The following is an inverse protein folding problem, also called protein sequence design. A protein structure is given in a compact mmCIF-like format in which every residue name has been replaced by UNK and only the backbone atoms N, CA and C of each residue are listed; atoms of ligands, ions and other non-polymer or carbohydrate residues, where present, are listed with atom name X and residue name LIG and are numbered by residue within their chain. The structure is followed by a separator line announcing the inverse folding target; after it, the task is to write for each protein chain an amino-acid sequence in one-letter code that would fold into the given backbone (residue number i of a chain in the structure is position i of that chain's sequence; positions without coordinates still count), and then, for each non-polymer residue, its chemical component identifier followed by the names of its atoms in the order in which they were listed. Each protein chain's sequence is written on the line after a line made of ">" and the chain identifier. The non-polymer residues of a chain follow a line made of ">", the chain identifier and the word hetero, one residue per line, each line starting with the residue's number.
data_IF_998513862540
#
_entry.id   IF_998513862540
#
_cell.length_a   1.000
_cell.length_b   1.000
_cell.length_c   1.000
_cell.angle_alpha   90.00
_cell.angle_beta   90.00
_cell.angle_gamma   90.00
#
_symmetry.space_group_name_H-M   'P 1'
#
loop_
_entity.id
_entity.type
_entity.pdbx_description
1 polymer ?
#
# COMPACT_ATOMS: atom_id res chain seq x y z
N UNK A 1 -32.33 25.43 3.17
CA UNK A 1 -31.58 25.01 4.13
C UNK A 1 -31.76 23.45 4.02
N UNK A 2 -31.04 22.85 3.32
CA UNK A 2 -30.99 21.31 3.30
C UNK A 2 -30.72 20.63 4.83
N UNK A 3 -31.53 20.05 5.32
CA UNK A 3 -31.15 19.47 7.21
C UNK A 3 -30.20 17.92 6.40
N UNK A 4 -29.32 17.80 7.83
CA UNK A 4 -28.28 16.52 7.48
C UNK A 4 -27.69 15.86 6.58
N UNK A 5 -27.76 16.82 5.29
CA UNK A 5 -27.45 16.40 4.20
C UNK A 5 -25.96 16.20 4.06
N UNK A 6 -24.99 16.50 4.81
CA UNK A 6 -23.18 16.39 4.45
C UNK A 6 -22.98 16.26 5.46
N UNK A 7 -22.20 15.26 5.38
CA UNK A 7 -21.01 14.44 6.35
C UNK A 7 -19.68 15.52 6.36
N UNK A 8 -19.42 15.59 7.84
CA UNK A 8 -18.58 16.28 8.59
C UNK A 8 -17.04 15.20 8.11
N UNK A 9 -17.59 14.30 8.41
CA UNK A 9 -16.29 13.20 8.63
C UNK A 9 -16.45 11.95 7.18
N UNK A 10 -15.32 11.93 6.75
CA UNK A 10 -15.76 10.72 5.60
C UNK A 10 -14.62 9.16 5.69
N UNK A 11 -14.90 8.32 5.39
CA UNK A 11 -13.10 7.87 5.57
C UNK A 11 -13.57 6.98 3.83
N UNK A 12 -12.53 7.09 3.05
CA UNK A 12 -12.07 6.85 1.79
C UNK A 12 -11.68 5.57 2.10
N UNK A 13 -11.60 4.32 1.81
CA UNK A 13 -11.19 3.13 1.42
C UNK A 13 -9.76 2.92 0.38
N UNK A 14 -9.58 2.07 0.60
CA UNK A 14 -8.29 1.82 -0.49
C UNK A 14 -8.88 1.59 -2.48
N UNK A 15 -10.19 0.60 -1.80
CA UNK A 15 -10.99 -0.05 -2.71
C UNK A 15 -12.68 0.23 -2.57
N UNK A 16 -12.76 0.45 -3.27
CA UNK A 16 -14.45 0.60 -3.30
C UNK A 16 -15.47 1.91 -2.92
N UNK A 17 -16.62 2.15 -2.35
CA UNK A 17 -17.19 3.38 -2.22
C UNK A 17 -16.99 4.24 -0.80
N UNK A 18 -16.95 5.22 -0.59
CA UNK A 18 -16.82 5.79 0.52
C UNK A 18 -17.92 6.12 1.37
N UNK A 19 -17.38 5.86 2.72
CA UNK A 19 -18.34 5.39 4.14
C UNK A 19 -18.25 6.31 4.84
N UNK A 20 -19.24 5.95 5.75
CA UNK A 20 -18.98 6.99 6.88
C UNK A 20 -18.01 6.66 7.92
N UNK A 21 -17.47 6.89 8.89
CA UNK A 21 -16.42 6.48 9.86
C UNK A 21 -17.51 6.03 11.18
N UNK A 22 -17.81 4.78 10.94
CA UNK A 22 -18.46 4.16 12.21
C UNK A 22 -18.28 4.36 13.42
N UNK A 23 -16.82 4.34 13.97
CA UNK A 23 -16.26 4.15 14.84
C UNK A 23 -16.77 5.99 15.92
N UNK A 24 -16.71 6.84 14.67
CA UNK A 24 -16.40 8.19 15.46
C UNK A 24 -18.39 8.32 15.32
N UNK A 25 -18.75 8.01 14.26
CA UNK A 25 -20.23 8.01 14.27
C UNK A 25 -20.87 7.31 15.69
N UNK A 26 -20.48 6.29 15.72
CA UNK A 26 -20.69 5.70 17.04
C UNK A 26 -20.31 7.23 18.18
N UNK A 27 -18.91 7.40 18.71
CA UNK A 27 -18.93 8.02 19.70
C UNK A 27 -19.72 8.90 19.49
N UNK A 28 -20.24 10.14 18.63
CA UNK A 28 -21.12 11.17 18.90
C UNK A 28 -22.00 10.98 19.49
N UNK A 29 -22.73 9.59 18.84
CA UNK A 29 -24.19 9.42 19.22
C UNK A 29 -24.25 9.03 20.70
N UNK A 30 -23.63 8.22 21.17
CA UNK A 30 -23.10 7.64 22.28
C UNK A 30 -22.94 8.75 23.61
N UNK A 31 -23.29 10.42 23.42
CA UNK A 31 -23.63 11.20 24.32
C UNK A 31 -22.32 10.94 25.64
N UNK A 32 -21.88 12.39 25.55
CA UNK A 32 -20.39 12.67 26.37
C UNK A 32 -20.41 12.48 28.12
N UNK A 33 -21.28 11.70 28.55
CA UNK A 33 -21.78 11.68 30.31
C UNK A 33 -21.88 10.18 30.19
N UNK A 34 -22.80 9.41 29.76
CA UNK A 34 -23.48 7.82 30.10
C UNK A 34 -23.36 7.05 28.90
N UNK A 35 -22.31 7.45 27.81
CA UNK A 35 -22.35 5.98 26.82
C UNK A 35 -23.45 5.80 26.28
N UNK A 36 -24.32 6.00 26.15
CA UNK A 36 -25.68 5.41 25.62
C UNK A 36 -26.77 6.50 24.85
N UNK A 37 -26.81 5.55 23.53
CA UNK A 37 -27.60 5.35 22.31
C UNK A 37 -28.88 5.90 22.21
N UNK A 38 -28.85 7.57 22.16
CA UNK A 38 -30.72 7.58 22.13
C UNK A 38 -31.43 6.72 21.33
N UNK A 39 -32.79 6.21 22.14
CA UNK A 39 -33.54 5.39 20.54
C UNK A 39 -34.15 5.77 19.95
N UNK A 40 -34.21 7.42 19.67
CA UNK A 40 -34.43 7.74 18.51
C UNK A 40 -33.33 8.07 17.61
N UNK A 41 -32.11 8.21 17.81
CA UNK A 41 -31.00 8.61 17.32
C UNK A 41 -30.93 7.98 15.66
N UNK A 42 -30.76 8.79 14.71
CA UNK A 42 -30.55 8.69 13.23
C UNK A 42 -29.30 8.81 13.06
N UNK A 43 -28.70 7.90 11.78
CA UNK A 43 -26.83 8.33 11.69
C UNK A 43 -26.46 9.23 10.87
N UNK A 44 -27.63 9.94 10.97
CA UNK A 44 -27.55 11.23 10.21
C UNK A 44 -27.59 12.80 10.98
N UNK A 45 -27.72 12.71 12.42
CA UNK A 45 -28.50 13.63 13.16
C UNK A 45 -26.79 14.10 13.49
N UNK A 46 -25.79 13.82 13.15
CA UNK A 46 -24.23 14.74 13.41
C UNK A 46 -23.98 15.35 11.70
N UNK A 47 -24.75 15.21 10.87
CA UNK A 47 -25.05 15.71 9.52
C UNK A 47 -24.98 17.25 9.89
N UNK A 48 -24.13 18.43 8.91
CA UNK A 48 -24.39 19.43 8.89
C UNK A 48 -25.76 19.28 7.63
N UNK A 49 -25.81 20.86 8.58
CA UNK A 49 -27.03 21.16 7.57
C UNK A 49 -26.73 22.60 6.61
N UNK A 50 -27.28 22.42 5.05
CA UNK A 50 -26.41 23.45 4.20
C UNK A 50 -27.90 24.48 4.06
N UNK A 51 -27.53 25.57 4.02
CA UNK A 51 -27.46 26.80 3.46
C UNK A 51 -27.21 27.05 2.19
N UNK A 52 -28.29 27.16 1.44
CA UNK A 52 -28.03 27.51 0.09
C UNK A 52 -28.45 29.30 -0.26
N UNK A 53 -27.50 30.09 -0.94
CA UNK A 53 -27.92 31.62 -0.80
C UNK A 53 -27.87 31.72 -2.63
N UNK A 54 -28.26 32.56 -3.04
CA UNK A 54 -28.37 33.00 -4.27
C UNK A 54 -27.29 34.55 -4.25
N UNK A 55 -26.57 34.20 -4.94
CA UNK A 55 -25.51 35.89 -5.27
C UNK A 55 -25.96 36.25 -6.58
N UNK A 56 -26.36 37.26 -6.78
CA UNK A 56 -25.72 38.05 -8.01
C UNK A 56 -24.56 38.76 -7.85
N UNK A 57 -24.33 38.27 -9.24
CA UNK A 57 -22.64 38.79 -8.95
C UNK A 57 -22.77 39.84 -10.58
N UNK A 58 -21.60 40.98 -10.72
CA UNK A 58 -21.47 41.35 -11.92
C UNK A 58 -21.43 40.44 -13.42
N UNK A 59 -21.12 39.13 -13.18
CA UNK A 59 -21.32 37.83 -14.10
C UNK A 59 -22.09 37.41 -14.00
N UNK A 60 -23.34 37.33 -13.68
CA UNK A 60 -24.12 36.55 -13.16
C UNK A 60 -24.76 35.96 -12.08
N UNK A 61 -25.31 35.20 -11.86
CA UNK A 61 -25.83 34.52 -10.58
C UNK A 61 -25.01 33.24 -10.43
N UNK A 62 -24.53 33.08 -9.03
CA UNK A 62 -24.17 32.33 -8.44
C UNK A 62 -24.40 31.78 -6.89
N UNK A 63 -25.01 30.40 -6.91
CA UNK A 63 -25.14 29.65 -5.71
C UNK A 63 -24.08 29.62 -4.71
N UNK A 64 -24.36 30.03 -3.73
CA UNK A 64 -23.28 29.76 -2.37
C UNK A 64 -23.93 29.12 -1.37
N UNK A 65 -23.00 27.92 -1.25
CA UNK A 65 -23.27 26.83 0.03
C UNK A 65 -22.77 27.74 1.46
N UNK A 66 -23.05 27.04 2.05
CA UNK A 66 -22.63 27.27 3.65
C UNK A 66 -23.37 25.91 4.89
N UNK A 67 -22.49 25.65 5.56
CA UNK A 67 -22.38 23.81 6.40
C UNK A 67 -22.46 24.88 7.62
N UNK A 68 -23.71 24.56 8.58
CA UNK A 68 -23.98 24.95 9.70
C UNK A 68 -24.03 23.87 10.83
N UNK A 69 -23.37 23.37 11.63
CA UNK A 69 -23.04 22.35 12.38
C UNK A 69 -24.23 22.31 13.29
N UNK A 70 -24.96 21.13 13.97
CA UNK A 70 -26.22 20.84 14.79
C UNK A 70 -25.07 21.36 16.36
N UNK A 71 -26.05 21.80 16.68
CA UNK A 71 -25.78 22.82 18.22
C UNK A 71 -25.59 21.36 19.26
N UNK A 72 -26.24 20.65 19.18
CA UNK A 72 -26.08 19.31 19.70
C UNK A 72 -24.73 18.75 20.23
N UNK A 73 -24.12 18.79 18.62
CA UNK A 73 -22.41 18.07 18.85
C UNK A 73 -21.64 18.82 18.64
N UNK A 74 -21.36 20.30 19.03
CA UNK A 74 -20.70 21.32 18.84
C UNK A 74 -18.92 20.64 19.24
N UNK A 75 -18.72 19.71 20.35
CA UNK A 75 -17.54 19.50 20.92
C UNK A 75 -16.54 18.58 19.55
N UNK A 76 -17.63 17.96 18.62
CA UNK A 76 -17.06 17.23 17.59
C UNK A 76 -16.56 17.73 16.52
N UNK A 77 -17.20 19.11 16.10
CA UNK A 77 -16.84 19.38 15.15
C UNK A 77 -15.65 20.31 15.41
N UNK A 78 -14.71 20.73 13.78
CA UNK A 78 -13.56 21.43 13.46
C UNK A 78 -13.87 22.87 13.16
N UNK A 79 -13.78 24.06 14.09
CA UNK A 79 -14.63 25.06 13.68
C UNK A 79 -13.73 25.78 12.10
N UNK A 80 -14.31 25.47 10.72
CA UNK A 80 -14.33 26.20 9.91
C UNK A 80 -13.21 27.90 9.55
N UNK A 81 -12.22 27.41 9.06
CA UNK A 81 -12.14 29.30 9.07
C UNK A 81 -13.20 30.46 8.32
N UNK A 82 -12.68 31.64 8.30
CA UNK A 82 -14.03 32.42 7.45
C UNK A 82 -12.61 32.49 6.48
N UNK A 83 -14.10 32.94 5.37
CA UNK A 83 -13.62 33.54 3.84
C UNK A 83 -12.34 34.38 3.45
N UNK A 84 -11.01 34.32 3.22
CA UNK A 84 -10.32 35.49 3.27
C UNK A 84 -10.73 36.40 1.78
N UNK A 85 -11.01 35.55 0.80
CA UNK A 85 -11.23 36.22 -0.62
C UNK A 85 -12.88 36.47 -1.06
N UNK A 86 -12.94 37.74 -1.56
CA UNK A 86 -13.96 38.20 -2.23
C UNK A 86 -14.94 39.16 -1.14
N UNK A 87 -16.14 39.58 -1.35
CA UNK A 87 -17.23 40.66 -0.58
C UNK A 87 -17.45 40.18 0.62
N UNK A 88 -17.48 38.85 0.93
CA UNK A 88 -18.46 38.08 2.15
C UNK A 88 -17.22 37.51 3.22
N UNK A 89 -16.34 38.14 3.90
CA UNK A 89 -15.55 38.08 4.91
C UNK A 89 -16.10 36.69 6.07
N UNK A 90 -17.83 37.24 6.18
CA UNK A 90 -18.54 36.78 7.27
C UNK A 90 -18.91 34.94 7.12
N UNK A 91 -18.27 34.89 5.95
CA UNK A 91 -18.78 33.35 5.81
C UNK A 91 -17.61 32.16 5.96
N UNK A 92 -18.17 30.90 6.55
CA UNK A 92 -17.02 30.15 6.74
C UNK A 92 -17.14 28.94 5.21
N UNK A 93 -15.88 28.81 4.98
CA UNK A 93 -15.80 27.10 4.32
C UNK A 93 -16.62 25.85 4.82
N UNK A 94 -16.88 25.33 3.88
CA UNK A 94 -17.51 24.26 3.87
C UNK A 94 -16.21 23.18 4.17
N UNK A 95 -16.40 22.65 5.48
CA UNK A 95 -15.33 21.76 5.57
C UNK A 95 -15.68 20.04 5.95
N UNK A 96 -14.99 19.11 5.04
CA UNK A 96 -15.01 17.54 5.42
C UNK A 96 -13.33 17.24 5.60
N UNK A 97 -13.74 15.97 6.98
CA UNK A 97 -12.58 15.66 7.01
C UNK A 97 -12.68 14.04 6.17
N UNK A 98 -11.44 13.96 5.39
CA UNK A 98 -11.55 12.68 4.76
C UNK A 98 -10.28 11.50 5.82
N UNK A 99 -10.62 10.48 5.92
CA UNK A 99 -9.91 9.25 6.64
C UNK A 99 -9.68 8.70 5.70
N UNK A 100 -8.16 8.62 4.68
CA UNK A 100 -7.67 8.30 3.97
C UNK A 100 -6.81 7.26 4.20
N UNK A 101 -7.52 5.58 3.72
CA UNK A 101 -6.46 4.38 4.02
C UNK A 101 -5.67 4.46 3.34
N UNK A 102 -4.21 3.93 4.11
CA UNK A 102 -3.11 3.37 3.23
C UNK A 102 -3.24 2.59 2.19
N UNK A 103 -2.72 2.51 0.63
CA UNK A 103 -3.12 1.84 -0.42
C UNK A 103 -1.54 1.39 0.06
N UNK A 104 -1.53 -0.15 -0.16
CA UNK A 104 -0.26 -0.74 -0.60
C UNK A 104 0.00 -0.96 -2.43
N UNK A 105 1.37 -0.56 -2.61
CA UNK A 105 1.21 -0.67 -4.24
C UNK A 105 1.17 -2.30 -4.44
N UNK A 106 -0.02 -2.13 -5.95
CA UNK A 106 -0.77 -3.29 -6.33
C UNK A 106 0.28 -4.28 -6.67
N UNK A 107 1.07 -3.85 -7.45
CA UNK A 107 2.33 -4.94 -7.39
C UNK A 107 2.27 -6.13 -6.12
N UNK A 108 2.65 -5.32 -5.05
CA UNK A 108 3.21 -5.78 -3.77
C UNK A 108 1.77 -6.71 -3.12
N UNK A 109 0.66 -5.96 -3.29
CA UNK A 109 -0.68 -6.84 -2.86
C UNK A 109 -0.88 -8.06 -3.40
N UNK A 110 -0.62 -8.12 -4.59
CA UNK A 110 -0.72 -9.58 -5.48
C UNK A 110 0.06 -10.69 -5.30
N UNK A 111 1.49 -10.18 -4.92
CA UNK A 111 2.34 -10.82 -4.19
C UNK A 111 1.70 -11.51 -3.23
N UNK A 112 1.86 -10.81 -2.38
CA UNK A 112 1.57 -11.01 -0.66
C UNK A 112 0.08 -11.70 -0.62
N UNK A 113 -0.95 -11.76 -1.51
CA UNK A 113 -2.38 -12.30 -1.36
C UNK A 113 -2.44 -13.67 -1.30
N UNK A 114 -1.13 -14.46 -2.32
CA UNK A 114 -1.38 -15.66 -3.10
C UNK A 114 0.23 -16.19 -3.68
N UNK A 115 0.95 -15.56 -3.84
CA UNK A 115 2.34 -15.16 -4.31
C UNK A 115 3.25 -15.83 -3.23
N UNK A 116 2.97 -15.55 -1.49
CA UNK A 116 4.43 -15.68 -1.23
C UNK A 116 4.79 -16.92 -0.47
N UNK A 117 3.28 -18.19 -0.25
CA UNK A 117 3.52 -19.76 -0.61
C UNK A 117 4.19 -20.50 -1.44
N UNK A 118 3.94 -19.83 -3.00
CA UNK A 118 4.67 -20.55 -4.20
C UNK A 118 5.83 -19.97 -4.20
N UNK A 119 6.81 -18.72 -3.83
CA UNK A 119 7.95 -17.94 -3.22
C UNK A 119 8.29 -19.46 -2.59
N UNK A 120 7.83 -19.07 -1.42
CA UNK A 120 8.47 -20.64 -0.78
C UNK A 120 8.80 -21.96 -0.94
N UNK A 121 8.22 -22.46 -1.96
CA UNK A 121 8.05 -23.36 -2.47
C UNK A 121 8.84 -23.35 -3.37
N UNK A 122 9.23 -22.51 -4.02
CA UNK A 122 10.04 -22.57 -5.25
C UNK A 122 11.47 -22.54 -4.44
N UNK A 123 12.14 -21.58 -3.74
CA UNK A 123 13.18 -20.96 -3.23
C UNK A 123 13.12 -22.55 -2.37
N UNK A 124 12.33 -23.48 -1.37
CA UNK A 124 13.09 -24.30 -1.13
C UNK A 124 13.38 -25.82 -2.12
N UNK A 125 12.71 -26.20 -3.45
CA UNK A 125 12.94 -26.81 -4.26
C UNK A 125 14.28 -26.35 -5.05
N UNK A 126 14.64 -25.17 -4.95
CA UNK A 126 15.96 -24.50 -5.42
C UNK A 126 16.76 -24.78 -4.91
N UNK A 127 17.11 -24.16 -3.33
CA UNK A 127 17.89 -24.54 -2.32
C UNK A 127 18.22 -26.75 -2.46
N UNK A 128 17.12 -27.46 -2.85
CA UNK A 128 16.75 -28.68 -2.30
C UNK A 128 17.62 -29.28 -3.44
N UNK A 129 17.37 -28.81 -4.94
CA UNK A 129 18.34 -29.06 -5.95
C UNK A 129 19.96 -28.65 -5.77
N UNK A 130 19.95 -27.92 -5.62
CA UNK A 130 21.35 -27.11 -5.01
C UNK A 130 22.34 -28.37 -4.52
N UNK A 131 21.59 -28.83 -2.81
CA UNK A 131 22.35 -29.07 -2.18
C UNK A 131 22.36 -30.47 -2.70
N UNK A 132 21.28 -30.77 -2.91
CA UNK A 132 21.67 -32.40 -4.07
C UNK A 132 22.16 -32.64 -4.70
N UNK A 133 22.18 -31.53 -5.60
CA UNK A 133 23.59 -31.82 -6.57
C UNK A 133 25.05 -31.72 -6.33
N UNK A 134 25.37 -30.83 -4.76
CA UNK A 134 26.57 -30.67 -4.27
C UNK A 134 27.09 -32.22 -3.80
N UNK A 135 26.10 -32.88 -3.21
CA UNK A 135 25.92 -34.27 -2.05
C UNK A 135 26.07 -34.81 -3.21
N UNK A 136 25.58 -35.36 -4.41
CA UNK A 136 25.35 -36.53 -5.25
C UNK A 136 26.14 -36.02 -6.75
N UNK A 137 27.74 -36.48 -5.98
CA UNK A 137 28.88 -36.86 -7.01
C UNK A 137 28.20 -37.11 -8.74
N UNK A 138 28.29 -37.01 -9.96
CA UNK A 138 28.04 -37.37 -10.93
C UNK A 138 29.03 -38.57 -10.86
N UNK A 139 28.17 -39.60 -11.14
CA UNK A 139 28.92 -40.87 -11.39
C UNK A 139 29.88 -40.75 -12.35
N UNK A 140 29.94 -40.11 -13.52
CA UNK A 140 30.91 -39.88 -14.53
C UNK A 140 32.33 -38.90 -13.74
N UNK A 141 31.94 -38.44 -12.89
CA UNK A 141 33.35 -37.31 -12.01
C UNK A 141 34.03 -38.47 -11.33
N UNK A 142 33.63 -39.34 -10.84
CA UNK A 142 33.90 -40.11 -9.82
C UNK A 142 35.62 -41.11 -11.28
N UNK A 143 34.73 -41.34 -12.80
CA UNK A 143 35.94 -41.99 -13.16
C UNK A 143 37.14 -41.31 -12.98
N UNK A 144 37.21 -39.64 -13.45
CA UNK A 144 37.77 -39.00 -13.61
C UNK A 144 38.84 -38.58 -12.29
N UNK A 145 38.21 -38.35 -11.05
CA UNK A 145 38.22 -38.02 -9.70
C UNK A 145 39.44 -39.37 -8.82
N UNK A 146 39.08 -40.74 -9.28
CA UNK A 146 39.60 -41.71 -9.02
C UNK A 146 40.19 -42.42 -9.77
N UNK A 147 41.10 -41.71 -10.71
CA UNK A 147 42.53 -42.83 -11.91
C UNK A 147 43.21 -43.39 -10.81
N UNK A 148 43.70 -44.16 -11.52
CA UNK A 148 44.87 -45.05 -10.58
C UNK A 148 45.97 -44.64 -11.37
N UNK A 149 47.11 -44.05 -10.37
CA UNK A 149 48.40 -43.32 -10.89
C UNK A 149 47.97 -41.89 -11.26
N UNK A 150 47.59 -40.80 -11.03
CA UNK A 150 47.83 -39.56 -11.62
C UNK A 150 49.06 -39.47 -12.13
N UNK A 151 50.05 -39.39 -11.71
CA UNK A 151 51.15 -39.00 -11.63
C UNK A 151 51.56 -39.14 -13.23
N UNK A 152 51.38 -40.10 -14.24
CA UNK A 152 51.74 -40.42 -15.43
C UNK A 152 51.20 -38.67 -15.81
N UNK A 153 49.67 -38.93 -16.19
CA UNK A 153 49.03 -38.05 -16.70
C UNK A 153 49.64 -36.64 -16.34
N UNK A 154 50.26 -36.27 -15.18
CA UNK A 154 50.81 -35.24 -14.59
C UNK A 154 51.98 -35.07 -15.14
N UNK A 155 52.67 -35.76 -15.59
CA UNK A 155 54.09 -36.07 -16.70
C UNK A 155 53.59 -35.56 -17.70
N UNK A 156 52.88 -35.64 -18.49
CA UNK A 156 52.45 -35.72 -19.60
C UNK A 156 52.22 -34.11 -19.95
N UNK A 157 51.32 -33.44 -19.16
CA UNK A 157 50.67 -32.38 -18.75
C UNK A 157 52.30 -31.30 -18.75
N UNK A 158 52.81 -31.96 -17.94
CA UNK A 158 54.27 -30.68 -17.66
C UNK A 158 54.90 -31.26 -18.67
N UNK A 159 55.48 -32.25 -19.65
CA UNK A 159 55.98 -32.42 -21.18
C UNK A 159 55.55 -31.05 -22.02
N UNK A 160 53.93 -31.37 -22.09
CA UNK A 160 53.35 -30.56 -23.25
C UNK A 160 53.39 -29.09 -23.31
N UNK A 161 53.50 -28.71 -21.68
CA UNK A 161 53.75 -27.10 -21.21
C UNK A 161 55.42 -26.62 -21.63
N UNK A 162 56.23 -27.64 -21.64
CA UNK A 162 57.83 -27.60 -21.82
C UNK A 162 57.66 -27.07 -23.09
N UNK A 163 57.26 -27.99 -23.63
CA UNK A 163 57.28 -27.76 -25.26
C UNK A 163 56.34 -26.45 -25.85
N UNK A 164 55.65 -26.55 -24.92
CA UNK A 164 54.77 -24.93 -25.51
C UNK A 164 55.77 -23.75 -25.26
N UNK A 165 56.39 -24.19 -24.10
CA UNK A 165 57.54 -22.89 -23.18
C UNK A 165 58.85 -22.60 -24.58
N UNK A 166 59.24 -24.02 -25.40
CA UNK A 166 60.22 -24.04 -25.36
C UNK A 166 59.97 -23.79 -26.89
N UNK A 167 58.50 -23.11 -27.61
CA UNK A 167 57.97 -22.99 -29.16
C UNK A 167 58.25 -24.00 -30.08
N UNK A 168 58.18 -25.24 -29.60
CA UNK A 168 58.30 -26.16 -30.68
C UNK A 168 57.39 -27.12 -30.61
N UNK A 169 56.53 -26.03 -31.67
CA UNK A 169 55.27 -26.50 -31.68
C UNK A 169 54.78 -27.83 -32.74
N UNK A 170 56.02 -28.60 -33.32
CA UNK A 170 55.87 -29.74 -34.13
C UNK A 170 55.93 -31.06 -33.39
N UNK A 171 56.36 -30.74 -31.70
CA UNK A 171 56.01 -31.77 -31.16
C UNK A 171 54.65 -32.04 -30.04
N UNK A 172 53.84 -30.78 -30.11
CA UNK A 172 52.23 -30.74 -29.33
C UNK A 172 51.75 -31.54 -30.02
N UNK A 173 51.61 -31.92 -31.35
CA UNK A 173 50.35 -32.07 -31.90
C UNK A 173 50.08 -34.11 -32.12
#
# INVERSE_FOLDING_TARGET
>A
MLPNAFPSYLLVPSEGAITVPSPIVSAIQYNQDNYQRPSNASDRDWFDSVELSLMDTTSGNVWVAQTVHPTQYTNVYFNAPNIDYGLQKNRTYVQTIAFVDRTFPSFFAKYLQGGVIAMYISLVIVIGRVIRGFFTHNPTDVMITEIPNPDFLLKICLDIYLVREAKDFYLEQ
#
